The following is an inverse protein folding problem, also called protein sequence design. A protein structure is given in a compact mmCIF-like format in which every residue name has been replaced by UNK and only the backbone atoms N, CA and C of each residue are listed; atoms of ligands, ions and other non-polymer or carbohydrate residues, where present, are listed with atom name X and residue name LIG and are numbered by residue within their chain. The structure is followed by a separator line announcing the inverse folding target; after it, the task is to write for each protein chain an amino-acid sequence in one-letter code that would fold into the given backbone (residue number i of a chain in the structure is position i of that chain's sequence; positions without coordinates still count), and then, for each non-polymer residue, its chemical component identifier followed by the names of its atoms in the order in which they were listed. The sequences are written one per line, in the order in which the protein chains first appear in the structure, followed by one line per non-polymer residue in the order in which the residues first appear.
data_IF_689021339403
#
_entry.id   IF_689021339403
#
_cell.length_a   1.000
_cell.length_b   1.000
_cell.length_c   1.000
_cell.angle_alpha   90.00
_cell.angle_beta   90.00
_cell.angle_gamma   90.00
#
_symmetry.space_group_name_H-M   'P 1'
#
loop_
_entity.id
_entity.type
_entity.pdbx_description
1 polymer ?
#
# COMPACT_ATOMS: atom_id res chain seq x y z
N UNK A 1 10.49 -12.84 0.48
CA UNK A 1 9.01 -12.27 0.59
C UNK A 1 8.22 -10.91 0.07
N UNK A 2 7.64 -11.01 -0.49
CA UNK A 2 6.94 -10.66 -1.58
C UNK A 2 6.22 -9.64 -0.78
N UNK A 3 5.87 -8.69 -0.42
CA UNK A 3 4.77 -7.68 -0.14
C UNK A 3 4.05 -6.31 -1.09
N UNK A 4 2.77 -6.42 -1.01
CA UNK A 4 1.97 -6.07 -1.81
C UNK A 4 1.04 -5.35 -0.59
N UNK A 5 0.67 -4.43 -1.67
CA UNK A 5 -0.39 -3.19 -1.08
C UNK A 5 -1.78 -3.42 -2.09
N UNK A 6 -3.04 -2.91 -1.52
CA UNK A 6 -3.91 -2.27 -2.50
C UNK A 6 -4.56 -0.89 -1.27
N UNK A 7 -4.54 0.25 -1.97
CA UNK A 7 -5.08 1.43 -2.06
C UNK A 7 -6.77 1.12 -2.30
N UNK A 8 -7.42 1.99 -1.24
CA UNK A 8 -8.96 1.90 -1.25
C UNK A 8 -8.86 3.79 -1.09
N UNK A 9 -9.70 4.17 -1.77
CA UNK A 9 -10.58 5.45 -1.37
C UNK A 9 -11.98 5.58 -1.37
N UNK A 10 -12.70 6.30 -0.20
CA UNK A 10 -13.73 5.30 0.35
C UNK A 10 -14.11 4.55 0.55
N UNK A 11 -13.95 3.35 0.92
CA UNK A 11 -14.08 1.97 0.33
C UNK A 11 -13.80 1.37 -0.89
N UNK A 12 -13.53 2.11 -2.18
CA UNK A 12 -13.52 1.58 -3.64
C UNK A 12 -11.76 1.63 -3.91
N UNK A 13 -11.80 0.43 -4.41
CA UNK A 13 -10.06 0.31 -4.95
C UNK A 13 -9.95 1.41 -5.70
N UNK A 14 -8.59 1.76 -5.67
CA UNK A 14 -7.64 2.39 -6.44
C UNK A 14 -6.49 2.31 -7.52
N UNK A 15 -6.02 1.58 -6.82
CA UNK A 15 -4.42 1.01 -7.01
C UNK A 15 -4.26 0.01 -6.09
N UNK A 16 -3.09 -0.95 -6.53
CA UNK A 16 -2.17 -1.66 -5.98
C UNK A 16 -0.71 -2.36 -6.46
N UNK A 17 -0.03 -2.26 -6.14
CA UNK A 17 1.63 -2.57 -6.18
C UNK A 17 2.14 -4.00 -5.31
N UNK A 18 2.94 -4.81 -6.22
CA UNK A 18 3.61 -5.69 -5.79
C UNK A 18 5.14 -5.48 -5.67
N UNK A 19 5.94 -5.24 -4.38
CA UNK A 19 7.21 -5.24 -4.93
C UNK A 19 7.75 -6.36 -5.30
N UNK A 20 9.39 -6.60 -5.83
CA UNK A 20 9.78 -7.53 -6.40
C UNK A 20 10.31 -8.37 -4.99
N UNK A 21 10.39 -9.87 -4.93
CA UNK A 21 10.78 -10.21 -3.69
C UNK A 21 12.14 -10.05 -3.51
N UNK A 22 11.98 -9.39 -2.36
CA UNK A 22 13.59 -9.10 -1.29
C UNK A 22 13.65 -10.16 -1.16
N UNK A 23 15.09 -10.26 -0.72
CA UNK A 23 15.63 -11.30 -0.46
C UNK A 23 15.65 -12.50 0.72
N UNK A 24 15.68 -13.61 0.48
CA UNK A 24 14.62 -14.03 1.94
C UNK A 24 15.48 -13.81 3.24
N UNK A 25 14.34 -13.76 4.02
CA UNK A 25 14.84 -13.75 6.16
C UNK A 25 14.89 -12.34 6.06
N UNK A 26 14.84 -10.95 5.72
CA UNK A 26 14.30 -9.95 6.16
C UNK A 26 13.59 -9.78 7.00
N UNK A 27 13.47 -9.45 8.69
CA UNK A 27 12.58 -9.64 9.68
C UNK A 27 11.31 -8.03 9.71
N UNK A 28 12.09 -7.00 8.94
CA UNK A 28 11.16 -5.75 9.02
C UNK A 28 11.70 -5.29 7.29
N UNK A 29 10.46 -4.35 6.89
CA UNK A 29 10.71 -4.25 5.45
C UNK A 29 10.42 -2.60 5.95
N UNK A 30 10.85 -1.66 4.78
CA UNK A 30 10.62 -0.69 4.82
C UNK A 30 10.07 -0.50 2.97
N UNK A 31 8.86 -0.01 3.11
CA UNK A 31 8.22 0.70 1.71
C UNK A 31 8.16 1.39 1.77
N UNK A 32 8.78 2.54 0.87
CA UNK A 32 8.55 3.91 -0.08
C UNK A 32 7.99 4.09 -0.81
N UNK A 33 7.01 4.46 -0.66
CA UNK A 33 6.26 4.96 -2.51
C UNK A 33 6.49 6.27 -2.57
N UNK A 34 6.72 6.88 -4.26
CA UNK A 34 6.69 7.92 -4.74
C UNK A 34 5.44 7.87 -5.33
N UNK A 35 4.72 9.23 -4.46
CA UNK A 35 3.29 9.65 -5.28
C UNK A 35 3.95 10.28 -6.79
N UNK A 36 3.12 9.30 -7.93
CA UNK A 36 3.12 9.74 -9.08
C UNK A 36 2.65 11.34 -8.98
N UNK A 37 3.33 12.14 -9.47
CA UNK A 37 3.17 13.81 -9.25
C UNK A 37 2.30 13.91 -10.86
N UNK A 38 1.40 14.27 -9.83
CA UNK A 38 -0.03 14.85 -11.43
C UNK A 38 -1.09 14.25 -10.97
N UNK A 39 -1.27 13.46 -10.52
CA UNK A 39 -2.61 13.07 -9.60
C UNK A 39 -2.93 13.13 -8.24
N UNK A 40 -3.99 14.57 -8.60
CA UNK A 40 -4.33 15.10 -7.34
C UNK A 40 -5.32 14.55 -6.80
N UNK A 41 -4.59 14.02 -5.57
CA UNK A 41 -5.73 12.83 -4.57
C UNK A 41 -6.83 13.81 -4.42
N UNK A 42 -8.41 13.11 -3.91
CA UNK A 42 -9.41 13.48 -3.90
C UNK A 42 -9.13 13.99 -2.19
N UNK A 43 -9.52 14.56 -1.18
CA UNK A 43 -9.67 14.53 0.00
C UNK A 43 -10.37 14.03 0.40
N UNK A 44 -10.35 13.10 1.28
CA UNK A 44 -11.24 12.00 1.87
C UNK A 44 -10.23 11.00 2.48
N UNK A 45 -10.95 9.89 2.88
CA UNK A 45 -10.46 8.59 3.50
C UNK A 45 -10.27 7.86 2.64
N UNK A 46 -8.23 7.57 2.86
CA UNK A 46 -7.66 6.40 2.32
C UNK A 46 -7.52 5.34 3.51
N UNK A 47 -7.61 3.94 2.67
CA UNK A 47 -7.17 2.43 3.31
C UNK A 47 -5.70 1.96 2.79
N UNK A 48 -5.09 1.40 2.90
CA UNK A 48 -4.14 0.93 2.38
C UNK A 48 -3.64 -0.81 3.08
N UNK A 49 -4.35 -1.87 2.58
CA UNK A 49 -4.30 -3.13 2.72
C UNK A 49 -2.89 -3.39 2.38
N UNK A 50 -1.61 -4.15 3.28
CA UNK A 50 -0.99 -4.48 3.59
C UNK A 50 -0.94 -6.07 2.90
N UNK A 51 0.03 -6.95 2.22
CA UNK A 51 -0.01 -8.28 1.91
C UNK A 51 1.20 -8.59 2.14
N UNK A 52 1.66 -10.34 2.60
CA UNK A 52 2.99 -10.84 2.93
C UNK A 52 2.74 -11.86 2.64
N UNK A 53 3.42 -12.36 1.44
CA UNK A 53 3.29 -13.68 0.35
C UNK A 53 2.13 -14.24 -0.07
N UNK A 54 1.21 -13.28 -0.47
CA UNK A 54 0.03 -13.06 -0.87
C UNK A 54 -1.49 -13.06 0.82
N UNK A 55 -0.43 -13.05 1.47
CA UNK A 55 -1.60 -13.05 3.19
C UNK A 55 -1.56 -11.52 3.94
N UNK A 56 -2.69 -11.06 3.86
CA UNK A 56 -3.01 -9.96 4.37
C UNK A 56 -2.29 -9.58 5.89
N UNK A 57 -1.46 -8.88 5.70
CA UNK A 57 -0.96 -8.62 7.41
C UNK A 57 -1.81 -7.42 8.26
N UNK A 58 -1.44 -6.16 7.49
CA UNK A 58 -2.44 -4.89 8.15
C UNK A 58 -3.06 -4.08 7.11
N UNK A 59 -3.80 -3.24 7.56
CA UNK A 59 -4.08 -2.12 7.18
C UNK A 59 -3.71 -0.87 7.59
N UNK A 60 -3.78 0.33 7.34
CA UNK A 60 -3.34 1.64 7.87
C UNK A 60 -4.48 2.62 7.21
N UNK A 61 -5.02 3.20 7.70
CA UNK A 61 -6.15 4.26 7.51
C UNK A 61 -5.79 5.99 8.04
N UNK A 62 -5.62 6.48 6.42
CA UNK A 62 -5.08 8.35 7.04
C UNK A 62 -6.35 8.63 5.90
N UNK A 63 -6.18 9.99 6.96
CA UNK A 63 -7.22 11.05 5.93
C UNK A 63 -6.14 12.16 5.10
N UNK A 64 -6.67 12.34 4.00
CA UNK A 64 -6.21 13.54 3.08
C UNK A 64 -7.09 14.89 3.14
N UNK A 65 -6.46 15.59 3.79
CA UNK A 65 -7.43 16.90 4.04
C UNK A 65 -6.62 18.18 3.06
#
# INVERSE_FOLDING_TARGET
TQLSYIRYYEGKYVESNVSHPTKIGAKNFYFQWTLKTGQIRKTGKYALAFYVDGKKSQTVNYLIR
#
